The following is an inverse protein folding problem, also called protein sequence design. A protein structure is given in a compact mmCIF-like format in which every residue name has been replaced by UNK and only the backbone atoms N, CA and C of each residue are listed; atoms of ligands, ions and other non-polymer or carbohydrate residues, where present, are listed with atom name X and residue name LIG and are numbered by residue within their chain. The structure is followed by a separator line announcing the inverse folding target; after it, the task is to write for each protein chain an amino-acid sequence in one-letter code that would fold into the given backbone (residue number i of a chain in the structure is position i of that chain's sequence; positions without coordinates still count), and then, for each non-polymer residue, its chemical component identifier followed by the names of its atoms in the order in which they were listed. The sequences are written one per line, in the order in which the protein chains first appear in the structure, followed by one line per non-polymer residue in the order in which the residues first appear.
data_IF_905360889693
#
_entry.id   IF_905360889693
#
_cell.length_a   1.000
_cell.length_b   1.000
_cell.length_c   1.000
_cell.angle_alpha   90.00
_cell.angle_beta   90.00
_cell.angle_gamma   90.00
#
_symmetry.space_group_name_H-M   'P 1'
#
loop_
_entity.id
_entity.type
_entity.pdbx_description
1 polymer ?
#
# COMPACT_ATOMS: atom_id res chain seq x y z
N UNK A 1 -4.44 -16.24 -14.78
CA UNK A 1 -5.29 -16.93 -14.00
C UNK A 1 -5.82 -16.17 -12.90
N UNK A 2 -7.09 -16.39 -12.90
CA UNK A 2 -7.77 -15.70 -12.05
C UNK A 2 -7.70 -15.85 -10.31
N UNK A 3 -7.41 -14.63 -9.85
CA UNK A 3 -6.80 -14.84 -8.63
C UNK A 3 -8.30 -15.58 -7.51
N UNK A 4 -9.12 -15.16 -7.94
CA UNK A 4 -10.02 -15.11 -6.80
C UNK A 4 -11.19 -15.64 -8.07
N UNK A 5 -12.30 -16.86 -7.88
CA UNK A 5 -13.52 -16.67 -8.52
C UNK A 5 -14.53 -15.83 -8.28
N UNK A 6 -14.52 -14.92 -7.98
CA UNK A 6 -15.57 -13.61 -7.52
C UNK A 6 -14.57 -12.60 -6.86
N UNK A 7 -14.47 -11.75 -7.78
CA UNK A 7 -14.13 -10.41 -7.09
C UNK A 7 -14.27 -10.19 -5.76
N UNK A 8 -15.65 -10.61 -5.31
CA UNK A 8 -16.05 -10.28 -3.70
C UNK A 8 -15.73 -11.04 -2.81
N UNK A 9 -15.19 -12.37 -3.17
CA UNK A 9 -14.50 -13.27 -2.42
C UNK A 9 -13.28 -13.27 -1.89
N UNK A 10 -12.89 -13.73 -0.98
CA UNK A 10 -11.70 -13.56 -0.73
C UNK A 10 -11.00 -14.10 -1.81
N UNK A 11 -9.69 -13.96 -1.93
CA UNK A 11 -8.59 -14.63 -3.31
C UNK A 11 -7.84 -16.05 -2.61
N UNK A 12 -8.00 -16.75 -2.92
CA UNK A 12 -7.05 -17.86 -2.80
C UNK A 12 -5.89 -17.93 -1.95
N UNK A 13 -5.48 -16.65 -2.84
CA UNK A 13 -4.07 -16.25 -2.19
C UNK A 13 -3.50 -14.67 -2.81
N UNK A 14 -3.05 -14.12 -2.03
CA UNK A 14 -2.74 -12.87 -2.00
C UNK A 14 -1.42 -12.79 -2.98
N UNK A 15 -1.08 -11.67 -3.66
CA UNK A 15 -0.09 -11.32 -4.36
C UNK A 15 0.66 -9.97 -4.25
N UNK A 16 1.66 -10.12 -4.38
CA UNK A 16 2.75 -8.94 -4.09
C UNK A 16 2.06 -7.88 -4.77
N UNK A 17 1.68 -6.71 -5.07
CA UNK A 17 1.13 -5.66 -5.91
C UNK A 17 -0.49 -5.89 -6.29
N UNK A 18 -1.18 -6.64 -5.00
CA UNK A 18 -2.62 -6.51 -5.40
C UNK A 18 -3.09 -5.54 -4.76
N UNK A 19 -4.01 -4.86 -5.06
CA UNK A 19 -5.08 -3.70 -4.46
C UNK A 19 -6.45 -4.11 -4.07
N UNK A 20 -6.55 -4.07 -2.94
CA UNK A 20 -7.61 -4.51 -2.29
C UNK A 20 -8.37 -3.10 -1.83
N UNK A 21 -9.62 -3.41 -1.71
CA UNK A 21 -10.61 -2.69 -0.95
C UNK A 21 -10.85 -2.97 0.44
N UNK A 22 -10.16 -2.10 1.71
CA UNK A 22 -10.19 -2.69 3.18
C UNK A 22 -10.54 -1.79 4.17
N UNK A 23 -10.59 -2.08 5.25
CA UNK A 23 -10.13 -1.40 6.49
C UNK A 23 -9.15 -1.04 6.78
N UNK A 24 -8.46 -0.09 7.20
CA UNK A 24 -7.25 0.63 6.75
C UNK A 24 -7.24 1.49 8.83
N UNK A 25 -6.59 1.02 9.78
CA UNK A 25 -6.10 1.89 11.41
C UNK A 25 -7.92 2.21 11.62
N UNK A 26 -8.90 1.70 11.92
CA UNK A 26 -9.99 2.05 12.24
C UNK A 26 -9.56 2.29 13.56
N UNK A 27 -8.90 2.80 14.44
CA UNK A 27 -9.00 3.09 15.67
C UNK A 27 -9.17 4.61 15.42
N UNK A 28 -9.81 5.02 16.25
CA UNK A 28 -10.88 6.06 16.27
C UNK A 28 -9.51 7.41 17.06
N UNK A 29 -8.75 6.63 17.67
CA UNK A 29 -7.48 7.66 18.32
C UNK A 29 -6.58 7.98 17.68
N UNK A 30 -6.21 7.60 16.85
CA UNK A 30 -5.21 7.80 15.50
C UNK A 30 -5.51 9.64 15.03
N UNK A 31 -4.26 10.03 15.19
CA UNK A 31 -4.12 11.30 14.90
C UNK A 31 -4.46 11.92 13.12
N UNK A 32 -4.50 13.59 13.11
CA UNK A 32 -4.40 13.77 11.91
C UNK A 32 -3.03 13.41 11.19
N UNK A 33 -3.05 13.54 9.85
CA UNK A 33 -2.38 12.62 8.95
C UNK A 33 -2.00 11.43 8.36
N UNK A 34 -3.29 10.51 9.56
CA UNK A 34 -2.83 9.19 9.56
C UNK A 34 -4.01 8.50 8.44
N UNK A 35 -3.49 7.79 7.65
CA UNK A 35 -4.74 7.53 6.94
C UNK A 35 -5.57 6.12 7.40
N UNK A 36 -6.76 6.47 7.18
CA UNK A 36 -7.58 5.18 8.23
C UNK A 36 -8.97 5.16 7.29
N UNK A 37 -9.42 4.00 7.50
CA UNK A 37 -10.56 3.98 7.14
C UNK A 37 -11.39 2.34 6.23
N UNK A 38 -12.13 2.76 5.32
CA UNK A 38 -12.07 1.96 3.91
C UNK A 38 -11.56 2.87 3.13
N UNK A 39 -10.26 2.00 2.16
CA UNK A 39 -9.84 2.70 1.53
C UNK A 39 -8.93 1.13 0.84
N UNK A 40 -8.43 1.70 -0.83
CA UNK A 40 -7.21 1.25 -1.31
C UNK A 40 -6.26 0.65 -0.54
N UNK A 41 -5.92 -0.60 -0.38
CA UNK A 41 -4.57 -0.82 0.20
C UNK A 41 -3.93 -1.90 -0.45
N UNK A 42 -2.30 -1.97 -0.81
CA UNK A 42 -1.65 -2.46 -1.44
C UNK A 42 -0.88 -3.75 -0.92
N UNK A 43 -0.70 -4.63 -1.30
CA UNK A 43 0.30 -5.47 -0.72
C UNK A 43 1.62 -5.68 -0.97
N UNK A 44 2.30 -5.18 -0.20
CA UNK A 44 3.68 -5.14 -0.29
C UNK A 44 4.58 -6.32 0.13
N UNK A 45 3.65 -7.33 1.20
CA UNK A 45 4.24 -8.01 1.53
C UNK A 45 5.35 -8.92 0.33
N UNK A 46 5.92 -9.77 0.55
CA UNK A 46 6.44 -10.41 -0.34
C UNK A 46 5.76 -11.73 -0.56
N UNK A 47 5.62 -12.68 -1.53
CA UNK A 47 4.76 -13.50 -1.88
C UNK A 47 5.46 -14.72 -0.98
N UNK A 48 6.38 -14.58 -0.90
CA UNK A 48 7.01 -15.99 0.26
C UNK A 48 6.28 -15.99 1.42
N UNK A 49 6.24 -14.37 2.11
CA UNK A 49 5.13 -14.46 3.14
C UNK A 49 3.88 -14.45 3.35
N UNK A 50 3.40 -14.01 2.10
CA UNK A 50 2.25 -13.84 1.16
C UNK A 50 1.66 -15.84 1.71
N UNK A 51 2.33 -16.67 1.59
CA UNK A 51 2.26 -18.11 1.34
C UNK A 51 1.96 -18.51 2.88
N UNK A 52 2.82 -18.03 4.22
CA UNK A 52 2.96 -18.83 5.19
C UNK A 52 2.02 -17.66 6.42
N UNK A 53 1.73 -16.39 6.01
CA UNK A 53 1.27 -15.71 6.91
C UNK A 53 -0.32 -15.24 6.63
N UNK A 54 -1.44 -15.37 7.86
CA UNK A 54 -2.56 -14.65 7.74
C UNK A 54 -2.34 -12.73 7.81
N UNK A 55 -1.12 -12.76 8.20
CA UNK A 55 -1.19 -11.21 8.71
C UNK A 55 -0.35 -10.73 7.35
N UNK A 56 -0.73 -9.26 6.77
CA UNK A 56 -0.29 -8.53 5.15
C UNK A 56 0.34 -7.25 5.67
N UNK A 57 1.84 -7.42 5.02
CA UNK A 57 1.84 -5.79 5.40
C UNK A 57 1.81 -4.84 4.00
N UNK A 58 0.91 -4.16 4.28
CA UNK A 58 -0.08 -2.98 3.70
C UNK A 58 0.61 -1.78 3.12
N UNK A 59 0.38 -0.91 2.32
CA UNK A 59 0.61 0.74 2.55
C UNK A 59 -0.61 1.07 1.93
N UNK A 60 -1.95 2.38 2.35
CA UNK A 60 -2.88 2.74 2.23
C UNK A 60 -2.56 3.79 1.19
N UNK A 61 -3.86 3.77 0.01
CA UNK A 61 -3.99 4.68 -0.67
C UNK A 61 -4.67 5.97 -0.72
N UNK A 62 -5.36 6.72 -1.02
CA UNK A 62 -6.09 8.23 -0.97
C UNK A 62 -6.39 8.23 -1.82
N UNK A 63 -7.43 8.96 -2.54
CA UNK A 63 -8.26 9.45 -3.65
C UNK A 63 -7.73 11.23 -3.29
N UNK A 64 -7.05 11.52 -2.10
CA UNK A 64 -7.22 13.16 -1.72
C UNK A 64 -5.80 12.85 -2.12
N UNK A 65 -5.32 13.77 -2.99
CA UNK A 65 -4.26 13.64 -3.70
C UNK A 65 -3.18 15.49 -2.76
N UNK A 66 -2.70 14.98 -1.91
CA UNK A 66 -2.35 15.94 -1.03
C UNK A 66 -0.34 15.59 -0.85
N UNK A 67 0.01 16.18 -0.62
CA UNK A 67 1.83 16.84 -0.43
C UNK A 67 2.36 15.61 -1.51
N UNK A 68 2.04 15.79 -2.76
CA UNK A 68 2.12 14.98 -4.17
C UNK A 68 3.70 14.85 -4.23
N UNK A 69 4.20 15.74 -3.83
CA UNK A 69 6.14 16.04 -4.13
C UNK A 69 6.75 15.23 -3.03
N UNK A 70 6.03 14.54 -1.92
CA UNK A 70 6.81 13.92 -0.99
C UNK A 70 7.13 12.81 -1.38
N UNK A 71 8.72 12.25 -1.60
CA UNK A 71 8.95 11.11 -2.18
C UNK A 71 8.29 10.06 -1.70
N UNK A 72 7.85 9.86 -0.69
CA UNK A 72 7.38 8.20 -0.12
C UNK A 72 5.84 8.65 -0.27
N UNK A 73 5.13 9.52 -1.21
CA UNK A 73 4.11 9.49 -1.36
C UNK A 73 4.36 8.96 -3.40
N UNK A 74 3.53 8.19 -3.72
CA UNK A 74 3.84 7.56 -5.19
C UNK A 74 1.99 7.62 -6.02
N UNK A 75 1.74 8.96 -6.42
CA UNK A 75 0.65 9.04 -7.25
C UNK A 75 0.48 8.00 -8.49
N UNK A 76 -0.14 7.14 -8.66
CA UNK A 76 -0.71 6.49 -9.63
C UNK A 76 -1.51 7.00 -10.93
N UNK A 77 -1.23 6.52 -12.03
CA UNK A 77 -2.00 7.32 -13.32
C UNK A 77 -3.19 6.08 -13.22
N UNK A 78 -4.31 7.17 -13.97
CA UNK A 78 -5.85 6.35 -13.53
C UNK A 78 -5.40 5.14 -13.86
N UNK A 79 -6.17 3.90 -13.39
CA UNK A 79 -5.76 2.51 -13.40
C UNK A 79 -7.13 1.51 -13.54
N UNK A 80 -7.51 0.60 -14.30
CA UNK A 80 -8.41 0.06 -14.49
C UNK A 80 -8.70 -0.41 -12.92
N UNK A 81 -9.57 -0.48 -12.54
CA UNK A 81 -9.95 -0.94 -10.97
C UNK A 81 -9.85 -0.50 -10.17
N UNK A 82 -9.33 0.75 -10.04
CA UNK A 82 -9.73 2.00 -8.97
C UNK A 82 -10.14 3.16 -9.31
N UNK A 83 -11.46 3.57 -8.90
CA UNK A 83 -12.41 4.49 -9.77
C UNK A 83 -12.17 5.86 -9.72
N UNK A 84 -11.00 6.01 -8.85
CA UNK A 84 -10.58 7.18 -8.46
C UNK A 84 -8.90 7.95 -8.56
N UNK A 85 -8.28 8.46 -9.29
CA UNK A 85 -6.61 8.78 -9.49
C UNK A 85 -6.38 8.52 -7.46
N UNK A 86 -5.54 7.46 -7.51
CA UNK A 86 -5.03 6.93 -6.14
C UNK A 86 -3.61 7.33 -6.16
N UNK A 87 -3.21 7.58 -4.44
CA UNK A 87 -2.16 7.97 -4.25
C UNK A 87 -1.67 7.00 -3.12
N UNK A 88 -0.22 5.84 -3.09
CA UNK A 88 0.24 5.27 -1.84
C UNK A 88 0.63 6.00 -1.06
N UNK A 89 0.95 5.92 0.23
CA UNK A 89 1.55 6.67 0.93
C UNK A 89 2.46 6.08 1.97
N UNK A 90 3.92 5.56 1.16
CA UNK A 90 4.68 4.53 1.47
C UNK A 90 4.98 4.41 3.04
N UNK A 91 5.31 5.47 3.47
CA UNK A 91 5.47 5.95 5.15
C UNK A 91 4.73 5.74 6.20
N UNK A 92 3.03 5.20 5.35
CA UNK A 92 2.33 4.93 6.34
C UNK A 92 2.26 3.22 6.29
N UNK A 93 3.14 2.36 6.34
CA UNK A 93 3.20 1.01 6.45
C UNK A 93 2.03 0.70 7.18
N UNK A 94 1.44 -0.52 7.07
CA UNK A 94 0.82 -1.15 8.11
C UNK A 94 0.59 -3.14 8.03
N UNK A 95 -0.10 -3.81 8.86
CA UNK A 95 -0.18 -4.64 9.05
C UNK A 95 -2.33 -4.97 8.51
N UNK A 96 -2.63 -6.30 8.36
CA UNK A 96 -3.69 -6.60 7.93
C UNK A 96 -3.76 -7.65 8.52
N UNK A 97 -5.12 -8.08 8.64
CA UNK A 97 -5.25 -9.63 8.61
C UNK A 97 -6.33 -9.86 7.00
N UNK A 98 -5.58 -11.06 6.88
CA UNK A 98 -5.53 -11.08 5.24
C UNK A 98 -7.44 -11.75 5.26
N UNK A 99 -7.50 -11.84 6.21
CA UNK A 99 -9.64 -11.58 6.04
C UNK A 99 -9.83 -9.79 5.97
N UNK A 100 -9.14 -9.05 6.12
CA UNK A 100 -10.14 -7.69 6.30
C UNK A 100 -9.56 -7.29 4.87
N UNK A 101 -9.04 -8.12 3.77
CA UNK A 101 -8.74 -8.01 1.93
C UNK A 101 -10.17 -7.88 1.85
N UNK A 102 -10.47 -7.01 1.51
CA UNK A 102 -12.46 -7.67 1.01
C UNK A 102 -12.44 -7.26 -0.41
N UNK A 103 -12.31 -5.94 -1.27
CA UNK A 103 -12.82 -6.48 -2.87
C UNK A 103 -11.26 -5.96 -3.22
N UNK A 104 -11.29 -7.04 -4.37
CA UNK A 104 -10.13 -6.93 -5.15
C UNK A 104 -10.02 -5.95 -6.48
N UNK A 105 -8.82 -5.03 -6.31
CA UNK A 105 -9.14 -3.61 -7.18
C UNK A 105 -8.41 -4.53 -8.67
N UNK A 106 -6.80 -4.15 -8.10
CA UNK A 106 -6.33 -4.83 -9.36
C UNK A 106 -4.77 -5.22 -8.83
N UNK A 107 -4.21 -5.73 -10.00
CA UNK A 107 -2.68 -5.54 -9.44
C UNK A 107 -1.45 -4.85 -10.26
N UNK A 108 -0.62 -3.84 -9.73
CA UNK A 108 0.47 -3.04 -10.01
C UNK A 108 1.33 -3.59 -11.12
N UNK A 109 1.48 -3.32 -12.09
CA UNK A 109 2.54 -3.01 -12.87
C UNK A 109 3.96 -3.64 -12.24
N UNK A 110 5.40 -4.06 -12.74
CA UNK A 110 6.54 -3.72 -12.29
C UNK A 110 6.88 -2.61 -11.98
N UNK A 111 6.76 -1.97 -12.94
CA UNK A 111 7.78 -0.75 -12.97
C UNK A 111 6.78 0.10 -12.16
N UNK A 112 5.59 -0.14 -11.42
CA UNK A 112 5.15 1.21 -10.49
C UNK A 112 5.48 0.34 -8.70
N UNK A 113 5.85 -0.98 -9.13
CA UNK A 113 5.90 -1.80 -7.75
C UNK A 113 7.56 -0.93 -7.60
N UNK A 114 7.97 -0.81 -8.55
CA UNK A 114 9.82 -0.60 -8.20
C UNK A 114 9.62 0.82 -7.70
N UNK A 115 8.63 1.29 -8.24
CA UNK A 115 8.73 2.72 -7.48
C UNK A 115 7.84 2.47 -5.97
N UNK A 116 7.16 1.56 -5.53
CA UNK A 116 6.41 1.56 -4.17
C UNK A 116 7.55 1.41 -3.54
N UNK A 117 8.54 -0.29 -3.81
CA UNK A 117 9.72 -0.33 -3.02
C UNK A 117 10.59 0.44 -2.63
N UNK A 118 10.55 1.76 -3.35
CA UNK A 118 11.76 2.65 -3.29
C UNK A 118 11.36 3.38 -2.09
N UNK A 119 9.77 3.87 -2.61
CA UNK A 119 9.45 4.68 -1.31
C UNK A 119 9.39 4.20 -0.32
N UNK A 120 9.24 2.61 0.30
CA UNK A 120 8.85 2.44 1.30
C UNK A 120 10.37 2.14 1.98
N UNK A 121 11.09 1.59 1.09
CA UNK A 121 12.58 2.16 1.47
C UNK A 121 13.14 2.95 1.74
N UNK A 122 12.90 3.98 1.32
CA UNK A 122 13.13 5.47 1.75
C UNK A 122 12.43 5.97 3.10
N UNK A 123 10.95 5.91 3.59
CA UNK A 123 10.56 5.46 4.76
C UNK A 123 11.46 5.21 5.99
N UNK A 124 11.77 3.91 5.73
CA UNK A 124 11.95 3.25 6.50
C UNK A 124 13.58 3.26 6.71
N UNK A 125 14.66 3.41 5.61
CA UNK A 125 15.80 3.85 5.99
C UNK A 125 16.35 5.13 5.81
N UNK A 126 15.50 5.57 4.76
CA UNK A 126 16.22 6.94 4.45
C UNK A 126 17.13 6.92 3.30
N UNK A 127 17.42 7.96 2.45
CA UNK A 127 18.46 8.45 1.79
C UNK A 127 19.59 8.22 2.57
N UNK A 128 20.35 7.95 1.37
CA UNK A 128 21.86 8.42 1.74
C UNK A 128 22.11 9.84 2.25
N UNK A 129 22.26 10.39 3.14
CA UNK A 129 22.61 11.72 3.60
C UNK A 129 23.81 12.40 3.24
N UNK A 130 23.99 13.73 2.59
CA UNK A 130 25.06 13.87 2.44
C UNK A 130 25.74 14.36 3.72
N UNK A 131 26.71 14.03 4.23
CA UNK A 131 27.66 14.69 5.80
C UNK A 131 27.05 15.65 6.17
N UNK A 132 26.32 15.73 7.29
CA UNK A 132 25.96 16.76 7.66
C UNK A 132 27.33 17.10 9.16
N UNK A 133 27.76 17.69 8.98
CA UNK A 133 28.52 18.10 9.46
C UNK A 133 27.72 18.31 10.63
N UNK A 134 27.93 18.10 11.87
CA UNK A 134 27.43 18.22 11.96
C UNK A 134 27.00 17.35 12.88
N UNK A 135 26.59 17.86 12.82
CA UNK A 135 26.32 17.55 13.33
C UNK A 135 25.78 17.20 13.29
N UNK A 136 26.37 17.42 12.86
CA UNK A 136 25.77 16.42 12.84
C UNK A 136 25.42 16.54 12.89
#
# INVERSE_FOLDING_TARGET
MSKRINKWEKPFHIERGDVYMGPFNLDSNLQKGIQRGYRPILVTQSDWQNRRSESVIVVPGTSELKKTGMSTHIVLPMIKGLPKQTMFCCEQRGVVNVNQLDKYCCTLPPDIMKKITRACRLAERGAKIKCRKTGK
#
